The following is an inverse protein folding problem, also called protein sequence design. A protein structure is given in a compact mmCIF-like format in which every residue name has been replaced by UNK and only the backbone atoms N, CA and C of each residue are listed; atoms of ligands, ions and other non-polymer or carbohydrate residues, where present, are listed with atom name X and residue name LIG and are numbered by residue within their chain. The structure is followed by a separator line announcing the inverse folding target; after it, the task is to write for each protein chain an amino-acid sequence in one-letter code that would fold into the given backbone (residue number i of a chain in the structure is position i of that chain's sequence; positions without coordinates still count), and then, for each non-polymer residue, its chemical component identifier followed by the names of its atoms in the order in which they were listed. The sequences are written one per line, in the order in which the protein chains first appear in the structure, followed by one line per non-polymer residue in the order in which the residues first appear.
data_IF_977955541847
#
_entry.id   IF_977955541847
#
_cell.length_a   1.000
_cell.length_b   1.000
_cell.length_c   1.000
_cell.angle_alpha   90.00
_cell.angle_beta   90.00
_cell.angle_gamma   90.00
#
_symmetry.space_group_name_H-M   'P 1'
#
loop_
_entity.id
_entity.type
_entity.pdbx_description
1 polymer ?
#
# COMPACT_ATOMS: atom_id res chain seq x y z
N UNK A 1 6.45 4.20 11.77
CA UNK A 1 6.87 5.34 12.89
C UNK A 1 7.73 4.33 13.77
N UNK A 2 7.63 3.56 14.62
CA UNK A 2 8.61 3.10 15.64
C UNK A 2 9.66 2.36 15.03
N UNK A 3 8.91 1.47 13.66
CA UNK A 3 10.26 0.59 13.04
C UNK A 3 11.26 1.55 12.15
N UNK A 4 10.17 2.61 12.11
CA UNK A 4 11.25 3.87 11.10
C UNK A 4 12.18 4.69 12.11
N UNK A 5 12.25 5.13 13.07
CA UNK A 5 12.54 6.25 13.86
C UNK A 5 14.13 5.12 14.21
N UNK A 6 13.88 3.75 14.76
CA UNK A 6 15.20 2.45 14.62
C UNK A 6 16.16 2.11 13.62
N UNK A 7 15.90 2.56 12.64
CA UNK A 7 16.58 2.42 10.97
C UNK A 7 16.51 3.38 11.07
N UNK A 8 16.17 4.86 10.85
CA UNK A 8 16.90 5.94 11.22
C UNK A 8 18.41 6.35 11.97
N UNK A 9 18.08 5.61 13.06
CA UNK A 9 19.10 5.38 14.01
C UNK A 9 20.07 4.57 13.70
N UNK A 10 19.62 3.84 13.04
CA UNK A 10 20.52 2.81 12.92
C UNK A 10 21.48 3.74 11.71
N UNK A 11 20.92 4.05 10.93
CA UNK A 11 21.19 4.97 9.59
C UNK A 11 22.36 5.86 9.94
N UNK A 12 22.09 7.06 11.04
CA UNK A 12 22.67 7.72 11.19
C UNK A 12 23.75 7.42 11.93
N UNK A 13 24.03 6.50 12.95
CA UNK A 13 24.98 6.11 13.55
C UNK A 13 26.43 5.29 12.91
N UNK A 14 25.62 4.35 11.60
CA UNK A 14 26.61 4.25 10.64
C UNK A 14 26.84 4.81 9.88
N UNK A 15 26.15 6.15 9.15
CA UNK A 15 26.31 6.82 8.24
C UNK A 15 28.14 7.78 8.57
N UNK A 16 28.46 7.68 9.84
CA UNK A 16 29.51 8.46 10.28
C UNK A 16 30.27 7.48 10.11
N UNK A 17 30.51 6.18 10.44
CA UNK A 17 31.63 5.46 9.97
C UNK A 17 32.17 5.05 8.84
N UNK A 18 31.04 4.55 7.59
CA UNK A 18 31.48 4.23 6.39
C UNK A 18 31.59 5.02 5.06
N UNK A 19 31.63 6.43 5.49
CA UNK A 19 32.17 7.52 4.24
C UNK A 19 33.35 7.37 3.70
N UNK A 20 34.36 6.59 4.50
CA UNK A 20 35.46 5.93 4.31
C UNK A 20 36.19 5.08 3.35
N UNK A 21 34.52 4.27 3.75
CA UNK A 21 35.43 2.38 3.30
C UNK A 21 35.15 2.40 1.63
N UNK A 22 34.27 2.20 1.00
CA UNK A 22 34.28 0.98 -0.44
C UNK A 22 33.07 1.86 -1.33
N UNK A 23 33.72 2.83 -2.17
CA UNK A 23 32.78 3.46 -3.21
C UNK A 23 32.38 2.40 -4.27
N UNK A 24 32.92 1.20 -4.10
CA UNK A 24 33.28 0.35 -5.36
C UNK A 24 31.83 -0.22 -5.60
N UNK A 25 31.08 -0.76 -4.77
CA UNK A 25 29.64 -1.27 -5.47
C UNK A 25 28.90 -0.37 -5.82
N UNK A 26 28.71 1.05 -5.93
CA UNK A 26 28.20 2.05 -6.90
C UNK A 26 28.51 2.31 -8.16
N UNK A 27 30.04 1.20 -8.85
CA UNK A 27 30.07 1.47 -10.26
C UNK A 27 28.68 1.02 -11.24
N UNK A 28 28.71 1.88 -12.06
CA UNK A 28 27.63 1.15 -12.96
C UNK A 28 27.79 0.20 -13.35
N UNK A 29 28.84 -0.16 -13.85
CA UNK A 29 29.33 -1.68 -14.32
C UNK A 29 28.67 -2.27 -13.18
N UNK A 30 29.18 -2.80 -11.88
CA UNK A 30 28.51 -3.26 -11.10
C UNK A 30 27.35 -3.80 -10.58
N UNK A 31 26.60 -2.44 -10.56
CA UNK A 31 25.02 -2.39 -10.35
C UNK A 31 24.08 -3.03 -11.29
N UNK A 32 24.68 -2.25 -12.56
CA UNK A 32 23.24 -2.69 -13.58
C UNK A 32 23.47 -4.41 -14.56
N UNK A 33 24.85 -5.12 -13.70
CA UNK A 33 25.55 -6.16 -14.30
C UNK A 33 24.34 -7.14 -14.24
N UNK A 34 24.05 -7.89 -15.56
CA UNK A 34 23.00 -8.57 -15.64
C UNK A 34 21.62 -8.23 -15.99
N UNK A 35 21.10 -6.91 -15.74
CA UNK A 35 20.10 -6.45 -15.83
C UNK A 35 19.31 -6.26 -17.20
N UNK A 36 18.08 -6.78 -17.09
CA UNK A 36 17.04 -7.29 -18.28
C UNK A 36 16.60 -6.50 -18.29
N UNK A 37 16.92 -5.12 -19.76
CA UNK A 37 15.93 -3.99 -20.07
C UNK A 37 14.90 -4.34 -20.99
N UNK A 38 14.15 -5.70 -20.84
CA UNK A 38 12.99 -5.55 -21.47
C UNK A 38 11.82 -5.05 -20.71
N UNK A 39 10.66 -4.57 -21.69
CA UNK A 39 9.92 -3.92 -21.14
C UNK A 39 8.95 -4.83 -20.17
N UNK A 40 8.82 -5.90 -20.50
CA UNK A 40 8.08 -6.98 -19.23
C UNK A 40 8.84 -7.15 -18.24
N UNK A 41 10.16 -6.77 -18.05
CA UNK A 41 10.62 -7.31 -17.18
C UNK A 41 10.74 -5.70 -16.26
N UNK A 42 11.14 -4.82 -17.24
CA UNK A 42 10.54 -3.46 -16.36
C UNK A 42 9.61 -3.86 -15.31
N UNK A 43 8.17 -3.76 -16.64
CA UNK A 43 6.87 -3.62 -16.27
C UNK A 43 6.83 -4.79 -14.39
N UNK A 44 7.38 -5.74 -14.51
CA UNK A 44 7.25 -6.87 -13.52
C UNK A 44 8.34 -5.98 -12.31
N UNK A 45 9.32 -4.89 -12.42
CA UNK A 45 9.53 -4.73 -11.41
C UNK A 45 9.01 -3.13 -10.69
N UNK A 46 8.62 -2.35 -12.04
CA UNK A 46 7.69 -1.32 -11.19
C UNK A 46 6.01 -2.07 -10.11
N UNK A 47 5.58 -3.44 -10.88
CA UNK A 47 4.23 -3.88 -10.24
C UNK A 47 5.06 -4.61 -8.85
N UNK A 48 6.09 -5.18 -8.70
CA UNK A 48 6.86 -5.08 -7.23
C UNK A 48 7.02 -3.91 -6.78
N UNK A 49 7.54 -2.98 -6.85
CA UNK A 49 7.38 -2.46 -6.57
C UNK A 49 6.51 -1.09 -5.86
N UNK A 50 5.42 -1.37 -6.52
CA UNK A 50 3.70 -0.76 -6.36
C UNK A 50 3.54 -1.68 -4.73
N UNK A 51 3.83 -2.42 -4.62
CA UNK A 51 3.79 -3.63 -3.56
C UNK A 51 3.94 -3.36 -2.44
N UNK A 52 5.36 -2.34 -2.46
CA UNK A 52 6.06 -1.92 -1.17
C UNK A 52 5.34 -0.80 -0.40
N UNK A 53 4.83 -0.11 -1.61
CA UNK A 53 3.48 1.43 -0.83
C UNK A 53 2.33 0.76 -0.76
N UNK A 54 2.29 -0.59 -0.77
CA UNK A 54 0.42 -0.88 -0.43
C UNK A 54 -0.07 -0.16 0.75
N UNK A 55 -1.07 -0.07 1.65
CA UNK A 55 -1.89 -0.29 2.44
C UNK A 55 -2.01 1.06 2.78
N UNK A 56 -1.69 2.12 1.73
CA UNK A 56 -2.47 3.49 2.23
C UNK A 56 -4.15 3.53 2.25
N UNK A 57 -4.65 2.77 1.23
CA UNK A 57 -5.89 2.73 1.02
C UNK A 57 -6.84 2.73 2.43
N UNK A 58 -6.45 1.58 3.23
CA UNK A 58 -6.97 1.38 5.12
C UNK A 58 -6.95 2.55 5.18
N UNK A 59 -5.65 3.15 5.87
CA UNK A 59 -4.83 4.82 6.28
C UNK A 59 -6.45 5.56 5.89
N UNK A 60 -6.81 6.24 4.73
CA UNK A 60 -7.46 7.08 4.43
C UNK A 60 -9.25 6.75 4.70
N UNK A 61 -9.60 5.21 5.58
CA UNK A 61 -11.14 5.30 5.66
C UNK A 61 -11.11 5.80 6.92
N UNK A 62 -9.90 5.69 7.61
CA UNK A 62 -10.30 6.51 8.93
C UNK A 62 -9.74 7.75 9.20
N UNK A 63 -9.75 8.15 8.22
CA UNK A 63 -9.30 9.94 7.95
C UNK A 63 -10.51 10.70 8.49
N UNK A 64 -11.74 9.82 7.91
CA UNK A 64 -13.45 10.48 7.97
C UNK A 64 -13.63 10.86 9.32
N UNK A 65 -13.14 9.92 10.25
CA UNK A 65 -13.84 9.75 12.32
C UNK A 65 -13.02 11.22 12.45
N UNK A 66 -11.90 11.80 12.05
CA UNK A 66 -11.24 12.72 12.24
C UNK A 66 -11.62 14.29 12.00
N UNK A 67 -11.83 15.01 13.13
CA UNK A 67 -13.05 15.79 12.95
C UNK A 67 -11.28 17.30 12.92
N UNK A 68 -11.18 17.72 11.08
CA UNK A 68 -10.12 18.21 10.51
C UNK A 68 -10.62 20.11 10.39
N UNK A 69 -10.06 21.07 11.16
CA UNK A 69 -10.34 22.14 10.96
C UNK A 69 -10.79 22.49 9.24
N UNK A 70 -9.83 22.33 8.51
CA UNK A 70 -9.84 22.18 6.82
C UNK A 70 -10.05 21.02 6.37
N UNK A 71 -10.73 20.21 6.24
CA UNK A 71 -10.69 19.15 5.48
C UNK A 71 -9.74 19.26 3.92
N UNK A 72 -10.65 20.08 3.60
CA UNK A 72 -10.29 20.33 2.21
C UNK A 72 -8.57 21.04 1.58
N UNK A 73 -7.96 21.30 2.49
CA UNK A 73 -6.80 22.00 2.50
C UNK A 73 -5.69 21.12 3.25
N UNK A 74 -5.82 20.14 4.25
CA UNK A 74 -5.12 19.49 5.00
C UNK A 74 -5.06 18.34 4.70
N UNK A 75 -6.32 17.53 4.21
CA UNK A 75 -5.98 15.85 3.29
C UNK A 75 -5.51 15.77 1.76
N UNK A 76 -5.12 16.86 1.18
CA UNK A 76 -4.28 16.42 0.05
C UNK A 76 -3.00 17.00 0.45
N UNK A 77 -2.62 17.81 1.52
CA UNK A 77 -1.29 18.06 1.85
C UNK A 77 -0.57 17.31 3.20
N UNK A 78 -1.46 16.49 3.54
CA UNK A 78 -1.11 15.21 3.91
C UNK A 78 -0.65 14.18 3.31
N UNK A 79 -1.29 13.51 2.22
CA UNK A 79 -1.22 12.87 1.48
C UNK A 79 0.00 13.39 0.56
N UNK A 80 0.28 13.88 0.26
CA UNK A 80 1.80 14.67 -0.50
C UNK A 80 2.95 14.57 0.34
N UNK A 81 2.54 14.90 1.37
CA UNK A 81 3.77 14.99 2.47
C UNK A 81 4.32 13.27 2.94
N UNK A 82 3.28 12.45 3.38
CA UNK A 82 2.91 11.21 2.96
C UNK A 82 3.81 10.70 1.84
N UNK A 83 3.18 10.69 0.89
CA UNK A 83 4.03 10.13 -0.41
C UNK A 83 5.68 10.96 -0.68
N UNK A 84 5.78 11.69 -0.33
CA UNK A 84 7.43 12.36 -0.25
C UNK A 84 8.26 11.29 0.36
N UNK A 85 7.34 11.55 2.05
CA UNK A 85 8.06 11.24 3.22
C UNK A 85 8.60 9.47 3.06
N UNK A 86 7.30 9.00 2.33
CA UNK A 86 7.82 7.35 1.67
C UNK A 86 8.76 7.30 1.21
N UNK A 87 8.93 7.94 -0.10
CA UNK A 87 9.39 7.95 -1.62
C UNK A 87 11.04 7.88 -0.57
N UNK A 88 10.99 9.24 0.14
CA UNK A 88 12.49 9.61 0.65
C UNK A 88 13.48 8.24 1.67
N UNK A 89 12.23 7.96 2.53
CA UNK A 89 12.76 6.83 2.92
C UNK A 89 12.99 5.62 2.89
N UNK A 90 12.81 5.29 1.11
CA UNK A 90 12.80 3.88 0.87
C UNK A 90 14.25 4.12 -0.32
N UNK A 91 13.97 5.34 -0.81
CA UNK A 91 15.75 5.58 -1.48
C UNK A 91 17.06 5.56 -0.67
N UNK A 92 16.88 6.14 0.41
CA UNK A 92 17.37 6.12 1.66
C UNK A 92 17.89 4.45 2.47
N UNK A 93 16.78 3.85 2.31
CA UNK A 93 16.99 2.27 2.97
C UNK A 93 17.49 1.49 1.48
N UNK A 94 17.41 1.47 0.29
CA UNK A 94 17.79 1.21 -0.72
C UNK A 94 19.34 1.63 -0.76
N UNK A 95 19.88 3.02 -0.56
CA UNK A 95 20.92 2.97 -1.14
C UNK A 95 22.02 2.77 0.49
N UNK A 96 21.34 2.15 1.37
CA UNK A 96 22.01 1.65 2.44
C UNK A 96 21.89 0.48 2.40
N UNK A 97 21.38 -0.35 2.01
CA UNK A 97 21.48 -1.81 1.50
C UNK A 97 22.91 -2.15 0.53
N UNK A 98 22.58 -0.89 -0.80
CA UNK A 98 23.44 -0.98 -1.20
C UNK A 98 25.04 -1.01 -1.63
N UNK A 99 25.48 -0.16 -0.19
CA UNK A 99 26.92 0.13 0.54
C UNK A 99 27.04 -0.79 1.28
N UNK A 100 26.14 -1.77 1.83
CA UNK A 100 26.83 -2.97 2.25
C UNK A 100 26.84 -4.18 2.17
N UNK A 101 25.67 -4.44 1.29
CA UNK A 101 25.42 -6.13 0.09
C UNK A 101 25.58 -5.81 -1.19
N UNK A 102 26.07 -6.65 -1.57
CA UNK A 102 26.47 -6.71 -3.14
C UNK A 102 24.78 -7.35 -3.89
N UNK A 103 24.77 -7.18 -5.15
CA UNK A 103 23.43 -7.57 -5.61
C UNK A 103 23.30 -9.06 -5.86
N UNK A 104 24.14 -9.81 -5.98
CA UNK A 104 24.58 -11.20 -5.47
C UNK A 104 24.01 -11.84 -4.15
N UNK A 105 24.45 -10.96 -3.14
CA UNK A 105 23.81 -11.33 -1.81
C UNK A 105 22.47 -11.15 -1.49
N UNK A 106 22.12 -9.91 -2.36
CA UNK A 106 20.35 -9.52 -2.24
C UNK A 106 19.97 -10.61 -2.79
N UNK A 107 20.01 -11.00 -3.86
CA UNK A 107 19.18 -12.12 -4.75
C UNK A 107 19.14 -13.01 -4.31
N UNK A 108 20.44 -13.94 -3.47
CA UNK A 108 20.26 -14.86 -3.08
C UNK A 108 19.46 -14.88 -1.19
N UNK A 109 19.58 -13.80 -0.80
CA UNK A 109 18.84 -13.53 1.08
C UNK A 109 17.63 -13.68 0.73
N UNK A 110 16.90 -14.63 1.52
CA UNK A 110 15.64 -14.86 1.52
C UNK A 110 15.11 -13.31 2.43
N UNK A 111 16.00 -12.84 2.74
CA UNK A 111 15.54 -11.61 3.93
C UNK A 111 16.60 -10.57 3.55
N UNK A 112 16.73 -9.87 2.63
CA UNK A 112 17.89 -8.77 2.57
C UNK A 112 17.90 -7.62 3.88
N UNK A 113 16.74 -7.33 4.32
CA UNK A 113 17.15 -6.39 6.07
C UNK A 113 17.46 -7.34 6.85
N UNK A 114 17.57 -9.11 7.12
CA UNK A 114 18.48 -9.46 8.04
C UNK A 114 19.77 -9.58 7.52
N UNK A 115 19.77 -9.53 6.63
CA UNK A 115 21.20 -10.26 6.09
C UNK A 115 21.51 -8.90 6.30
N UNK A 116 21.69 -7.61 6.20
CA UNK A 116 22.11 -6.39 6.28
C UNK A 116 22.56 -6.21 8.07
N UNK A 117 21.55 -6.73 8.53
CA UNK A 117 21.73 -6.33 10.19
C UNK A 117 22.26 -7.31 10.33
N UNK A 118 22.51 -8.69 9.94
CA UNK A 118 23.39 -9.25 10.80
C UNK A 118 25.46 -8.60 10.34
N UNK A 119 25.23 -8.08 8.94
CA UNK A 119 26.38 -7.75 8.78
C UNK A 119 26.85 -6.46 9.21
N UNK A 120 25.74 -5.58 10.12
CA UNK A 120 25.91 -4.30 10.82
C UNK A 120 26.05 -4.03 12.27
N UNK A 121 25.44 -5.09 12.60
CA UNK A 121 25.17 -4.84 14.22
C UNK A 121 25.18 -6.20 15.05
N UNK A 122 26.19 -7.35 14.56
CA UNK A 122 26.36 -8.25 14.92
C UNK A 122 26.14 -8.69 16.27
N UNK A 123 25.57 -9.56 17.43
CA UNK A 123 25.03 -10.36 17.98
C UNK A 123 24.24 -10.32 18.57
N UNK A 124 23.89 -8.71 18.55
CA UNK A 124 21.97 -7.94 18.87
C UNK A 124 21.50 -8.18 17.64
N UNK A 125 21.61 -8.56 16.52
CA UNK A 125 21.03 -8.62 15.46
C UNK A 125 19.94 -9.14 15.02
N UNK A 126 19.52 -10.34 15.78
CA UNK A 126 18.70 -10.92 16.16
C UNK A 126 17.21 -10.79 16.54
N UNK A 127 17.59 -9.85 17.37
CA UNK A 127 15.95 -9.84 18.37
C UNK A 127 15.02 -8.62 17.70
N UNK A 128 15.87 -8.07 16.41
CA UNK A 128 14.63 -7.02 15.95
C UNK A 128 13.88 -8.28 14.73
N UNK A 129 14.24 -8.86 13.53
CA UNK A 129 14.39 -9.63 12.59
C UNK A 129 13.09 -11.13 13.70
N UNK A 130 13.08 -11.18 15.06
CA UNK A 130 12.77 -12.28 15.74
C UNK A 130 11.39 -11.84 15.86
N UNK A 131 11.30 -10.26 16.54
CA UNK A 131 9.86 -9.63 17.08
C UNK A 131 9.16 -9.55 15.69
N UNK A 132 9.26 -9.06 14.77
CA UNK A 132 9.03 -9.19 13.71
C UNK A 132 8.29 -10.54 13.12
N UNK A 133 9.14 -11.40 12.90
CA UNK A 133 8.89 -13.16 12.57
C UNK A 133 7.81 -13.67 13.53
N UNK A 134 8.03 -13.44 14.73
CA UNK A 134 6.93 -13.62 16.21
C UNK A 134 5.53 -13.29 15.38
N UNK A 135 5.87 -11.73 15.09
CA UNK A 135 4.49 -10.97 14.98
C UNK A 135 3.69 -11.55 13.89
N UNK A 136 4.50 -11.93 12.90
CA UNK A 136 4.16 -12.41 11.45
C UNK A 136 3.43 -14.07 11.24
N UNK A 137 4.20 -14.65 12.43
CA UNK A 137 4.79 -16.50 12.06
C UNK A 137 3.44 -16.22 13.02
N UNK A 138 2.83 -16.31 14.47
CA UNK A 138 1.60 -16.32 15.06
C UNK A 138 0.40 -16.04 14.29
N UNK A 139 0.56 -14.94 13.22
CA UNK A 139 -0.72 -14.34 12.36
C UNK A 139 -1.11 -15.21 11.15
N UNK A 140 0.60 -16.09 10.64
CA UNK A 140 0.52 -16.78 9.76
C UNK A 140 -0.15 -17.76 9.93
N UNK A 141 0.21 -18.68 11.33
CA UNK A 141 0.33 -20.04 11.89
C UNK A 141 -1.12 -20.49 11.85
N UNK A 142 -2.08 -19.30 12.41
CA UNK A 142 -3.38 -19.23 12.37
C UNK A 142 -4.36 -18.78 11.07
N UNK A 143 -3.28 -18.41 9.87
CA UNK A 143 -4.31 -18.80 8.51
C UNK A 143 -3.98 -19.79 8.03
N UNK A 144 -2.56 -20.81 8.32
CA UNK A 144 -2.31 -21.93 8.02
C UNK A 144 -3.08 -23.06 7.98
N UNK A 145 -3.79 -23.05 8.42
CA UNK A 145 -4.69 -24.00 9.47
C UNK A 145 -5.95 -23.88 8.25
N UNK A 146 -5.92 -23.06 7.04
CA UNK A 146 -7.02 -23.20 6.39
C UNK A 146 -6.57 -23.65 4.90
N UNK A 147 -5.29 -23.76 4.29
CA UNK A 147 -4.99 -24.10 3.16
C UNK A 147 -3.58 -23.40 2.72
N UNK A 148 -3.22 -23.70 1.73
CA UNK A 148 -1.80 -22.73 1.01
C UNK A 148 -2.01 -21.68 0.92
N UNK A 149 -1.27 -21.00 1.88
CA UNK A 149 -1.73 -19.20 2.31
C UNK A 149 -0.80 -18.17 0.53
N UNK A 150 0.10 -18.87 -0.05
CA UNK A 150 0.51 -17.99 -1.41
C UNK A 150 -0.76 -18.25 -1.93
N UNK A 151 -1.67 -19.29 -2.55
CA UNK A 151 -2.77 -19.28 -3.37
C UNK A 151 -3.73 -18.02 -2.94
N UNK A 152 -3.78 -18.20 -1.22
CA UNK A 152 -4.98 -17.36 -0.78
C UNK A 152 -4.79 -15.84 -1.27
N UNK A 153 -2.87 -15.56 -0.87
CA UNK A 153 -2.98 -14.03 -1.13
C UNK A 153 -3.42 -14.07 -2.44
N UNK A 154 -2.87 -14.93 -3.64
CA UNK A 154 -2.75 -14.09 -5.00
C UNK A 154 -4.61 -14.35 -4.90
N UNK A 155 -5.37 -15.06 -4.21
CA UNK A 155 -7.06 -14.71 -4.45
C UNK A 155 -7.58 -13.44 -3.73
N UNK A 156 -7.20 -13.34 -2.74
CA UNK A 156 -7.16 -11.58 -2.09
C UNK A 156 -6.88 -10.56 -2.90
N UNK A 157 -5.61 -10.48 -3.17
CA UNK A 157 -5.07 -9.61 -4.09
C UNK A 157 -6.02 -9.20 -5.27
N UNK A 158 -6.25 -10.50 -6.45
CA UNK A 158 -7.01 -10.56 -7.25
C UNK A 158 -8.75 -9.55 -6.85
N UNK A 159 -8.74 -10.23 -5.95
CA UNK A 159 -10.47 -9.71 -5.00
C UNK A 159 -10.45 -8.13 -4.71
N UNK A 160 -9.18 -7.62 -4.65
CA UNK A 160 -8.65 -6.43 -3.68
C UNK A 160 -8.14 -4.82 -5.20
N UNK A 161 -8.07 -5.92 -5.93
CA UNK A 161 -7.83 -4.88 -7.20
C UNK A 161 -8.54 -4.87 -8.11
N UNK A 162 -9.44 -6.25 -7.73
CA UNK A 162 -11.03 -5.80 -8.44
C UNK A 162 -12.20 -4.61 -7.93
N UNK A 163 -11.86 -4.76 -6.68
CA UNK A 163 -12.82 -3.85 -5.93
C UNK A 163 -12.27 -2.83 -5.96
N UNK A 164 -11.06 -2.07 -5.92
CA UNK A 164 -10.55 -0.60 -6.10
C UNK A 164 -11.05 -0.40 -7.70
N UNK A 165 -11.06 -1.10 -8.86
CA UNK A 165 -11.59 -1.27 -10.03
C UNK A 165 -13.27 -0.64 -10.04
N UNK A 166 -13.55 -1.32 -9.30
CA UNK A 166 -15.27 -1.32 -9.38
C UNK A 166 -15.48 0.23 -8.28
N UNK A 167 -14.63 0.55 -7.67
CA UNK A 167 -15.06 2.07 -6.55
C UNK A 167 -14.69 2.95 -7.46
N UNK A 168 -13.15 3.02 -8.40
CA UNK A 168 -12.72 4.06 -9.24
C UNK A 168 -13.60 4.19 -10.13
N UNK A 169 -13.67 3.23 -11.05
CA UNK A 169 -15.09 3.11 -11.84
C UNK A 169 -16.77 3.72 -11.14
N UNK A 170 -16.82 3.55 -10.13
CA UNK A 170 -17.97 4.39 -9.83
C UNK A 170 -17.53 6.02 -9.29
N UNK A 171 -16.15 6.32 -9.35
CA UNK A 171 -16.06 7.86 -8.84
C UNK A 171 -15.97 8.43 -10.49
N UNK A 172 -15.49 7.36 -11.65
CA UNK A 172 -15.51 8.25 -12.96
C UNK A 172 -16.80 8.32 -12.98
N UNK A 173 -17.75 7.25 -13.06
CA UNK A 173 -19.28 7.25 -13.19
C UNK A 173 -20.02 8.47 -12.87
N UNK A 174 -20.06 8.58 -11.14
CA UNK A 174 -20.15 9.97 -10.46
C UNK A 174 -20.42 11.39 -11.36
N UNK A 175 -18.75 11.33 -11.10
CA UNK A 175 -18.15 12.73 -11.81
C UNK A 175 -18.92 12.94 -13.02
N UNK A 176 -18.85 11.76 -13.98
CA UNK A 176 -19.12 11.49 -15.51
C UNK A 176 -21.07 12.39 -15.37
N UNK A 177 -21.80 11.97 -14.30
CA UNK A 177 -23.26 12.12 -13.80
C UNK A 177 -23.67 13.35 -13.54
N UNK A 178 -22.46 13.83 -12.52
CA UNK A 178 -22.74 15.14 -11.90
C UNK A 178 -23.69 15.05 -10.83
N UNK A 179 -23.50 14.28 -9.82
CA UNK A 179 -24.36 13.71 -8.99
C UNK A 179 -24.05 14.64 -7.39
N UNK A 180 -25.02 15.47 -6.69
CA UNK A 180 -24.24 15.82 -5.77
C UNK A 180 -23.72 14.77 -4.61
N UNK A 181 -22.37 15.80 -4.32
CA UNK A 181 -21.06 14.95 -3.07
C UNK A 181 -21.42 15.50 -2.04
N UNK A 182 -20.87 15.38 -0.97
CA UNK A 182 -20.63 16.05 -0.03
C UNK A 182 -20.09 17.10 0.11
N UNK A 183 -20.62 17.95 0.87
CA UNK A 183 -20.17 19.71 0.86
C UNK A 183 -19.06 19.88 0.95
N UNK A 184 -18.17 18.81 2.03
CA UNK A 184 -16.42 18.74 2.58
C UNK A 184 -15.77 17.65 1.33
N UNK A 185 -16.37 17.13 0.25
CA UNK A 185 -15.63 16.66 -0.95
C UNK A 185 -14.21 17.36 -1.18
N UNK A 186 -13.26 16.24 -1.49
CA UNK A 186 -11.98 17.01 -2.31
C UNK A 186 -12.05 17.08 -3.93
N UNK A 187 -12.52 18.26 -4.91
CA UNK A 187 -12.53 18.14 -6.06
C UNK A 187 -11.19 18.15 -6.06
N UNK A 188 -11.17 16.30 -7.24
CA UNK A 188 -10.06 16.45 -8.29
C UNK A 188 -10.35 16.48 -9.89
N UNK A 189 -9.20 16.80 -10.18
CA UNK A 189 -10.04 16.55 -11.97
C UNK A 189 -9.66 14.95 -12.40
N UNK A 190 -10.95 14.80 -13.37
CA UNK A 190 -11.24 13.39 -13.78
C UNK A 190 -9.95 12.69 -14.74
N UNK A 191 -8.78 13.57 -14.61
CA UNK A 191 -7.41 12.75 -15.53
C UNK A 191 -7.20 11.38 -14.55
N UNK A 192 -6.95 11.89 -12.96
CA UNK A 192 -6.35 10.93 -12.39
C UNK A 192 -7.01 9.92 -12.02
N UNK A 193 -8.50 10.03 -11.70
CA UNK A 193 -9.21 8.68 -11.59
C UNK A 193 -9.21 7.46 -13.16
N UNK A 194 -9.24 8.20 -14.16
CA UNK A 194 -9.24 7.32 -15.67
C UNK A 194 -7.85 7.02 -15.59
N UNK A 195 -6.83 7.25 -14.80
CA UNK A 195 -5.25 7.39 -15.30
C UNK A 195 -4.71 5.44 -14.37
N UNK A 196 -5.64 5.84 -13.06
CA UNK A 196 -5.63 5.10 -11.94
C UNK A 196 -6.11 3.66 -12.47
N UNK A 197 -7.71 3.52 -13.24
CA UNK A 197 -8.29 3.13 -13.86
C UNK A 197 -7.60 2.19 -15.38
N UNK A 198 -6.56 2.67 -15.64
CA UNK A 198 -5.99 1.91 -17.10
C UNK A 198 -4.69 1.43 -16.30
N UNK A 199 -4.27 2.02 -14.63
CA UNK A 199 -3.32 0.88 -14.68
C UNK A 199 -3.65 -0.16 -14.15
N UNK A 200 -4.65 0.11 -13.37
CA UNK A 200 -5.00 -1.04 -12.47
C UNK A 200 -5.71 -2.14 -13.58
N UNK A 201 -6.08 -1.88 -14.88
CA UNK A 201 -6.78 -3.51 -15.47
C UNK A 201 -5.11 -3.33 -16.60
N UNK A 202 -4.61 -2.87 -16.87
CA UNK A 202 -3.02 -3.28 -17.06
C UNK A 202 -2.20 -4.09 -16.18
N UNK A 203 -2.20 -3.80 -14.32
CA UNK A 203 -2.16 -4.86 -13.50
C UNK A 203 -2.56 -6.10 -13.71
N UNK A 204 -3.95 -5.96 -13.47
CA UNK A 204 -4.98 -7.15 -13.38
C UNK A 204 -4.72 -8.28 -14.52
N UNK A 205 -4.32 -8.00 -16.07
CA UNK A 205 -4.09 -8.33 -17.22
C UNK A 205 -2.74 -9.44 -16.64
N UNK A 206 -2.05 -9.32 -16.20
CA UNK A 206 -0.61 -10.12 -15.74
C UNK A 206 -1.03 -10.95 -14.99
N UNK A 207 -1.77 -11.38 -13.84
CA UNK A 207 -2.64 -12.48 -13.11
C UNK A 207 -3.90 -13.23 -13.76
N UNK A 208 -4.58 -12.79 -14.72
CA UNK A 208 -5.18 -12.93 -15.36
C UNK A 208 -4.53 -14.41 -16.42
N UNK A 209 -3.49 -13.47 -16.85
CA UNK A 209 -2.63 -14.72 -18.36
C UNK A 209 -2.42 -15.57 -17.32
N UNK A 210 -1.23 -15.22 -16.51
CA UNK A 210 -0.26 -16.23 -16.38
C UNK A 210 -0.91 -17.48 -15.20
N UNK A 211 -1.70 -17.41 -14.04
CA UNK A 211 -2.70 -18.09 -13.37
C UNK A 211 -3.97 -18.42 -13.64
N UNK A 212 -4.84 -18.47 -14.60
CA UNK A 212 -6.35 -18.03 -15.28
C UNK A 212 -7.16 -18.83 -13.92
N UNK A 213 -7.03 -20.15 -13.56
CA UNK A 213 -7.71 -20.84 -12.60
C UNK A 213 -7.90 -20.00 -11.10
N UNK A 214 -6.31 -19.77 -11.08
CA UNK A 214 -6.85 -18.45 -9.35
C UNK A 214 -7.40 -17.42 -9.72
N UNK A 215 -7.34 -16.75 -10.91
CA UNK A 215 -7.28 -15.22 -11.12
C UNK A 215 -9.33 -15.95 -10.82
N UNK A 216 -9.88 -16.79 -11.85
CA UNK A 216 -11.37 -17.01 -12.15
C UNK A 216 -12.05 -16.79 -10.32
N UNK A 217 -11.00 -18.04 -9.51
CA UNK A 217 -11.85 -18.11 -8.12
C UNK A 217 -11.68 -16.51 -7.63
N UNK A 218 -11.09 -15.69 -7.86
CA UNK A 218 -11.01 -14.30 -6.70
C UNK A 218 -11.79 -13.49 -7.09
N UNK A 219 -12.71 -12.96 -8.72
CA UNK A 219 -13.52 -12.82 -9.20
C UNK A 219 -14.78 -13.30 -8.64
N UNK A 220 -15.00 -14.72 -8.78
CA UNK A 220 -16.06 -15.51 -8.26
C UNK A 220 -16.24 -14.56 -6.75
N UNK A 221 -14.77 -15.03 -6.24
CA UNK A 221 -15.46 -14.32 -4.25
C UNK A 221 -15.68 -12.17 -4.91
N UNK A 222 -15.51 -11.87 -5.94
CA UNK A 222 -15.41 -10.43 -5.94
C UNK A 222 -16.58 -10.15 -5.96
N UNK A 223 -17.38 -10.91 -6.93
CA UNK A 223 -19.28 -11.23 -7.37
C UNK A 223 -20.08 -11.51 -6.14
N UNK A 224 -19.94 -12.91 -5.15
CA UNK A 224 -20.35 -13.08 -4.38
C UNK A 224 -20.50 -12.03 -3.30
N UNK A 225 -19.04 -11.20 -3.13
CA UNK A 225 -19.16 -10.03 -2.30
C UNK A 225 -19.56 -8.60 -2.72
N UNK A 226 -19.90 -8.53 -4.11
CA UNK A 226 -21.13 -7.57 -4.38
C UNK A 226 -22.41 -8.30 -4.23
N UNK A 227 -22.53 -9.57 -4.56
CA UNK A 227 -24.24 -10.24 -3.87
C UNK A 227 -24.65 -10.33 -2.46
N UNK A 228 -23.99 -10.57 -2.04
CA UNK A 228 -24.31 -9.96 -0.64
C UNK A 228 -24.31 -8.94 0.21
N UNK A 229 -23.52 -7.54 -0.64
CA UNK A 229 -23.94 -6.21 -0.10
C UNK A 229 -25.10 -5.53 -0.67
N UNK A 230 -25.36 -6.49 -1.88
CA UNK A 230 -26.96 -5.77 -2.41
C UNK A 230 -27.85 -6.69 -1.47
N UNK A 231 -27.99 -7.81 -0.79
CA UNK A 231 -28.31 -8.75 -0.34
C UNK A 231 -28.99 -8.00 0.90
N UNK A 232 -27.63 -7.68 1.62
CA UNK A 232 -27.46 -6.75 2.64
C UNK A 232 -28.48 -6.20 2.71
N UNK A 233 -28.01 -5.15 1.69
CA UNK A 233 -28.82 -3.58 1.07
C UNK A 233 -30.43 -4.18 0.93
N UNK A 234 -31.19 -5.13 0.44
CA UNK A 234 -32.37 -5.49 0.61
C UNK A 234 -33.16 -5.78 1.69
N UNK A 235 -32.15 -6.52 2.83
CA UNK A 235 -32.45 -7.13 3.77
C UNK A 235 -32.69 -5.89 5.25
N UNK A 236 -31.95 -5.24 4.68
CA UNK A 236 -31.97 -4.07 5.85
C UNK A 236 -31.65 -2.97 5.27
N UNK A 237 -32.78 -2.09 4.80
CA UNK A 237 -32.47 -0.82 4.02
C UNK A 237 -32.55 -0.07 5.01
N UNK A 238 -31.41 0.27 5.80
CA UNK A 238 -31.21 0.93 7.16
C UNK A 238 -31.03 1.98 6.73
N UNK A 239 -31.68 3.63 6.83
CA UNK A 239 -31.13 4.72 7.20
C UNK A 239 -31.35 6.14 6.60
N UNK A 240 -32.51 5.99 6.13
CA UNK A 240 -32.95 7.63 5.63
C UNK A 240 -33.26 8.34 7.39
N UNK A 241 -33.43 7.83 8.19
CA UNK A 241 -33.91 8.47 9.53
C UNK A 241 -32.53 8.83 10.60
N UNK A 242 -31.24 9.17 10.11
CA UNK A 242 -30.56 9.41 10.90
C UNK A 242 -30.49 10.98 11.19
N UNK A 243 -31.05 12.06 10.38
CA UNK A 243 -31.40 13.51 10.56
C UNK A 243 -32.12 13.24 11.78
N UNK A 244 -33.26 12.71 12.09
CA UNK A 244 -33.95 13.13 13.89
C UNK A 244 -33.41 12.12 14.74
N UNK A 245 -31.94 12.32 14.89
CA UNK A 245 -31.65 11.90 16.19
C UNK A 245 -30.93 13.44 16.90
N UNK A 246 -31.51 13.97 18.15
CA UNK A 246 -31.35 15.14 18.57
C UNK A 246 -29.58 15.26 19.18
N UNK A 247 -28.68 14.62 19.12
CA UNK A 247 -27.33 14.48 18.75
C UNK A 247 -26.94 15.49 17.86
N UNK A 248 -27.15 15.04 16.62
CA UNK A 248 -26.78 15.92 15.38
C UNK A 248 -27.36 16.71 14.80
N UNK A 249 -28.99 17.37 15.49
CA UNK A 249 -29.41 18.95 15.79
C UNK A 249 -28.76 19.98 16.36
N UNK A 250 -27.93 19.77 17.72
CA UNK A 250 -27.48 20.33 18.40
C UNK A 250 -25.39 20.76 17.62
N UNK A 251 -25.54 20.38 16.73
CA UNK A 251 -23.82 20.43 15.55
C UNK A 251 -24.85 21.48 14.98
N UNK A 252 -25.22 21.23 14.38
CA UNK A 252 -26.19 22.13 13.04
C UNK A 252 -26.68 23.86 13.58
N UNK A 253 -27.18 24.02 14.44
CA UNK A 253 -26.82 25.32 15.24
C UNK A 253 -26.28 26.16 15.81
N UNK A 254 -24.52 25.74 15.77
CA UNK A 254 -23.62 25.94 16.19
C UNK A 254 -22.45 26.83 15.09
N UNK A 255 -22.95 26.66 13.81
CA UNK A 255 -22.13 27.40 12.64
C UNK A 255 -22.89 28.28 11.87
N UNK A 256 -22.22 29.66 11.90
CA UNK A 256 -22.97 30.49 11.33
C UNK A 256 -22.89 30.68 10.05
N UNK A 257 -23.42 30.45 8.79
CA UNK A 257 -22.67 30.94 7.87
C UNK A 257 -22.80 32.33 7.58
N UNK A 258 -21.48 32.35 7.02
CA UNK A 258 -21.10 33.80 6.17
C UNK A 258 -19.95 33.39 5.22
#
# INVERSE_FOLDING_TARGET
LFKQCYCFDILLNNFNDDISGETQHFNKDFIFKGSKWSISHIVLAVYQGNWAYGGYGILNYGMEDIKIKDFKRTVPRAVLIGLFGSAFVYVLTNAAYFTVLTPKEMLESSAVATTFAQKTVGSLSYAMPALIALLMTVLAMAFCLIGDVYVLVSYLTITAVAATMFSVGALVFIKWKKIPVSANAVKFPIFFPILNLIIIIALLLIPVIVEPIKSAVGFALFILGIGKSFFFSYLYPSQKDCDSLPIFSKKRKKEPLI
#
